data_IF_852643631692
#
_entry.id   IF_852643631692
#
_cell.length_a   1.000
_cell.length_b   1.000
_cell.length_c   1.000
_cell.angle_alpha   90.00
_cell.angle_beta   90.00
_cell.angle_gamma   90.00
#
_symmetry.space_group_name_H-M   'P 1'
#
loop_
_entity.id
_entity.type
_entity.pdbx_description
1 polymer ?
#
# COMPACT_ATOMS: atom_id res chain seq x y z
N UNK A 1 -20.32 9.35 41.18
CA UNK A 1 -21.29 8.85 39.83
C UNK A 1 -20.08 8.63 39.11
N UNK A 2 -18.94 8.02 38.98
CA UNK A 2 -17.57 7.67 38.13
C UNK A 2 -18.80 7.63 36.83
N UNK A 3 -18.67 8.16 35.40
CA UNK A 3 -19.08 7.76 34.20
C UNK A 3 -19.08 6.42 33.92
N UNK A 4 -19.45 5.78 33.36
CA UNK A 4 -19.52 4.11 32.82
C UNK A 4 -18.02 4.58 31.43
N UNK A 5 -17.46 3.59 31.08
CA UNK A 5 -16.50 3.66 30.23
C UNK A 5 -17.34 3.53 28.81
N UNK A 6 -18.94 3.22 28.45
CA UNK A 6 -19.44 3.43 27.42
C UNK A 6 -19.41 5.01 27.26
N UNK A 7 -19.95 5.58 28.42
CA UNK A 7 -20.17 7.37 28.32
C UNK A 7 -18.71 7.45 28.28
N UNK A 8 -17.72 7.14 28.66
CA UNK A 8 -16.16 8.07 28.35
C UNK A 8 -16.22 7.98 26.45
N UNK A 9 -16.26 6.42 26.22
CA UNK A 9 -15.95 6.41 24.85
C UNK A 9 -17.40 7.23 23.59
N UNK A 10 -18.25 7.55 24.21
CA UNK A 10 -19.55 8.20 23.40
C UNK A 10 -19.03 9.63 22.96
N UNK A 11 -18.52 10.65 24.56
CA UNK A 11 -18.40 11.72 24.42
C UNK A 11 -17.00 11.94 23.65
N UNK A 12 -16.24 10.99 24.09
CA UNK A 12 -14.86 11.09 22.91
C UNK A 12 -15.02 11.10 21.66
N UNK A 13 -16.06 10.23 21.02
CA UNK A 13 -16.32 10.39 19.64
C UNK A 13 -17.29 11.86 19.66
N UNK A 14 -17.99 12.07 20.02
CA UNK A 14 -18.62 13.00 20.35
C UNK A 14 -18.15 14.19 19.63
N UNK A 15 -16.91 14.60 20.84
CA UNK A 15 -15.82 15.87 20.51
C UNK A 15 -15.57 15.83 19.56
N UNK A 16 -14.59 14.46 19.24
CA UNK A 16 -13.52 14.35 18.10
C UNK A 16 -14.65 14.62 16.84
N UNK A 17 -15.75 14.36 16.67
CA UNK A 17 -16.52 14.31 14.98
C UNK A 17 -16.88 15.67 15.49
N UNK A 18 -16.98 17.16 16.31
CA UNK A 18 -17.34 18.07 16.60
C UNK A 18 -16.13 18.81 15.80
N UNK A 19 -14.94 18.18 16.12
CA UNK A 19 -13.61 18.88 16.21
C UNK A 19 -13.82 18.96 14.16
N UNK A 20 -14.11 17.87 13.77
CA UNK A 20 -13.50 17.05 12.49
C UNK A 20 -14.67 18.01 11.82
N UNK A 21 -15.85 18.27 12.22
CA UNK A 21 -16.69 19.01 11.42
C UNK A 21 -16.30 20.48 11.76
N UNK A 22 -15.94 20.90 12.63
CA UNK A 22 -15.13 22.54 12.46
C UNK A 22 -13.97 22.73 11.42
N UNK A 23 -13.07 22.09 11.60
CA UNK A 23 -11.87 21.99 10.52
C UNK A 23 -12.08 21.79 9.19
N UNK A 24 -13.50 20.86 8.71
CA UNK A 24 -13.64 20.79 7.56
C UNK A 24 -12.72 19.34 7.28
N UNK A 25 -12.68 18.82 8.00
CA UNK A 25 -11.85 17.68 8.29
C UNK A 25 -12.81 16.09 7.84
N UNK A 26 -12.62 15.55 7.15
CA UNK A 26 -13.72 13.74 7.43
C UNK A 26 -11.98 13.26 7.86
N UNK A 27 -12.69 12.44 8.96
CA UNK A 27 -11.59 11.00 9.54
C UNK A 27 -11.62 9.90 8.48
N UNK A 28 -10.84 9.33 7.62
CA UNK A 28 -10.60 8.20 7.18
C UNK A 28 -9.81 6.93 7.45
N UNK A 29 -9.82 5.87 7.95
CA UNK A 29 -9.19 4.83 8.56
C UNK A 29 -8.79 4.28 7.10
N UNK A 30 -7.30 4.16 6.89
CA UNK A 30 -6.56 3.67 5.62
C UNK A 30 -6.27 2.36 6.52
N UNK A 31 -5.93 0.79 6.29
CA UNK A 31 -5.20 -0.17 6.55
C UNK A 31 -3.86 0.03 5.54
N UNK A 32 -2.72 -0.05 6.53
CA UNK A 32 -1.59 -0.03 5.56
C UNK A 32 -0.67 -1.21 5.83
N UNK A 33 -0.61 -1.81 4.55
CA UNK A 33 0.30 -3.34 3.92
C UNK A 33 1.97 -2.32 4.51
N UNK A 34 2.38 -3.95 4.65
CA UNK A 34 4.32 -3.17 4.90
C UNK A 34 4.45 -2.53 3.84
N UNK A 35 4.49 -3.07 2.34
CA UNK A 35 4.57 -1.92 1.71
C UNK A 35 4.14 -0.80 1.26
N UNK A 36 2.68 -0.25 1.43
CA UNK A 36 2.59 1.06 1.67
C UNK A 36 3.40 1.53 2.96
N UNK A 37 3.33 1.27 3.68
CA UNK A 37 4.20 1.43 5.16
C UNK A 37 6.04 2.01 4.54
N UNK A 38 6.68 1.20 4.19
CA UNK A 38 7.65 1.26 3.41
C UNK A 38 7.70 2.57 2.05
N UNK A 39 7.06 3.00 1.43
CA UNK A 39 6.28 3.79 0.45
C UNK A 39 6.44 5.10 1.22
N UNK A 40 5.71 5.05 1.65
CA UNK A 40 5.24 6.31 2.53
C UNK A 40 6.36 6.80 3.33
N UNK A 41 7.09 6.31 4.36
CA UNK A 41 8.50 6.71 4.59
C UNK A 41 9.38 6.77 3.43
N UNK A 42 9.87 5.86 2.52
CA UNK A 42 10.60 6.78 1.09
C UNK A 42 10.29 7.75 0.57
N UNK A 43 8.51 8.28 0.50
CA UNK A 43 8.20 9.76 -0.01
C UNK A 43 8.34 10.54 1.20
N UNK A 44 8.22 10.29 2.23
CA UNK A 44 8.13 11.28 3.75
C UNK A 44 9.58 11.46 3.42
N UNK A 45 10.37 10.90 3.52
CA UNK A 45 11.80 11.41 3.66
C UNK A 45 12.48 11.92 2.64
N UNK A 46 12.16 12.11 1.36
CA UNK A 46 12.78 12.03 0.06
C UNK A 46 11.90 14.03 -0.07
N UNK A 47 10.31 14.06 0.79
CA UNK A 47 10.01 15.33 0.27
C UNK A 47 10.31 16.27 1.49
N UNK A 48 11.08 15.90 3.01
CA UNK A 48 10.62 16.28 4.51
C UNK A 48 9.62 16.38 4.68
N UNK A 49 8.62 15.28 4.79
CA UNK A 49 7.31 15.30 5.30
C UNK A 49 7.52 14.48 7.05
N UNK A 50 7.10 15.13 7.86
CA UNK A 50 7.12 14.56 8.85
C UNK A 50 6.21 13.79 9.46
N UNK A 51 5.15 14.12 9.27
CA UNK A 51 3.90 12.99 9.07
C UNK A 51 2.96 12.57 7.76
N UNK A 52 2.97 10.92 8.12
CA UNK A 52 2.51 10.41 6.88
C UNK A 52 1.16 10.61 6.59
N UNK A 53 0.04 11.51 7.20
CA UNK A 53 -0.85 11.89 6.81
C UNK A 53 -0.63 13.20 5.65
N UNK A 54 0.49 13.54 6.26
CA UNK A 54 0.91 14.65 5.10
C UNK A 54 1.66 14.19 3.98
N UNK A 55 2.19 13.40 3.73
CA UNK A 55 2.60 12.47 3.00
C UNK A 55 1.88 11.97 1.70
N UNK A 56 0.72 11.64 2.49
CA UNK A 56 -0.45 10.55 1.66
C UNK A 56 -1.48 11.58 0.94
N UNK A 57 -2.00 13.09 1.43
CA UNK A 57 -2.65 13.60 1.05
C UNK A 57 -1.58 14.64 0.50
N UNK A 58 -0.94 15.52 0.96
CA UNK A 58 0.35 15.78 -0.59
C UNK A 58 0.06 15.58 -2.02
N UNK A 59 0.79 13.68 -2.21
CA UNK A 59 0.61 13.21 -3.27
C UNK A 59 -0.45 12.76 -3.82
N UNK A 60 -1.69 12.55 -3.03
CA UNK A 60 -2.97 12.14 -4.17
C UNK A 60 -3.39 13.66 -4.54
N UNK A 61 -3.53 14.47 -3.57
CA UNK A 61 -3.83 16.17 -4.10
C UNK A 61 -3.17 16.19 -5.21
N UNK A 62 -1.96 16.38 -5.44
CA UNK A 62 -1.12 16.99 -6.20
C UNK A 62 -1.30 16.04 -7.63
N UNK A 63 -1.71 14.59 -7.64
CA UNK A 63 -1.61 13.16 -8.69
C UNK A 63 -2.92 14.06 -9.37
N UNK A 64 -4.21 13.97 -8.36
CA UNK A 64 -4.85 14.61 -9.03
C UNK A 64 -5.21 15.80 -9.23
N UNK A 65 -4.57 16.61 -9.12
CA UNK A 65 -4.64 17.82 -10.22
C UNK A 65 -3.26 17.89 -11.66
N UNK A 66 -2.53 17.08 -11.50
CA UNK A 66 -1.59 16.93 -12.51
C UNK A 66 -2.77 15.89 -14.13
N UNK A 67 -2.24 16.88 -15.06
CA UNK A 67 -2.44 15.98 -15.99
C UNK A 67 -2.94 14.46 -16.53
N UNK A 68 -3.45 14.08 -17.22
CA UNK A 68 -3.59 12.21 -17.18
C UNK A 68 -2.46 11.62 -17.92
N UNK A 69 -1.83 12.44 -18.64
CA UNK A 69 -0.28 12.07 -19.51
C UNK A 69 0.51 11.47 -18.11
N UNK A 70 0.42 12.26 -17.00
CA UNK A 70 1.69 12.63 -15.79
C UNK A 70 1.27 11.50 -14.86
N UNK A 71 0.30 11.41 -14.67
CA UNK A 71 -0.70 10.87 -13.37
C UNK A 71 -0.55 9.00 -14.32
N UNK A 72 -0.97 9.06 -15.18
CA UNK A 72 -1.06 7.29 -16.08
C UNK A 72 0.00 6.74 -15.28
N UNK A 73 0.75 7.00 -15.16
CA UNK A 73 2.24 6.08 -15.34
C UNK A 73 1.84 5.49 -13.56
N UNK A 74 1.21 5.99 -12.57
CA UNK A 74 0.69 5.76 -11.56
C UNK A 74 -0.14 4.77 -11.52
N UNK A 75 -1.02 5.00 -12.14
CA UNK A 75 -1.89 4.35 -12.27
C UNK A 75 -2.79 2.61 -12.08
N UNK A 76 -1.33 2.10 -13.14
CA UNK A 76 -0.76 1.08 -13.33
C UNK A 76 0.43 0.61 -12.29
N UNK A 77 -0.16 -0.31 -11.31
CA UNK A 77 1.41 -0.71 -10.44
C UNK A 77 1.80 -1.67 -11.78
N UNK A 78 3.32 -1.43 -11.39
CA UNK A 78 4.22 -1.70 -12.40
C UNK A 78 4.55 -3.50 -11.90
N UNK A 79 3.74 -4.05 -12.69
CA UNK A 79 3.80 -5.56 -12.67
C UNK A 79 5.94 -6.15 -13.04
N UNK A 80 6.27 -6.38 -11.84
CA UNK A 80 7.90 -7.07 -12.30
C UNK A 80 7.39 -7.75 -13.85
N UNK A 81 8.31 -7.41 -14.56
CA UNK A 81 8.28 -8.33 -15.94
C UNK A 81 8.91 -9.61 -15.64
N UNK A 82 8.49 -10.44 -14.99
CA UNK A 82 9.06 -11.83 -15.00
C UNK A 82 9.90 -12.18 -16.37
N UNK A 83 11.24 -11.63 -16.37
CA UNK A 83 11.75 -11.69 -17.51
C UNK A 83 12.47 -13.11 -16.96
N UNK A 84 11.87 -14.31 -17.80
CA UNK A 84 12.92 -15.63 -17.68
C UNK A 84 14.30 -15.26 -17.72
N UNK A 85 15.06 -15.75 -17.21
CA UNK A 85 16.51 -15.89 -17.35
C UNK A 85 16.57 -17.10 -18.33
N UNK A 86 17.78 -17.21 -19.47
CA UNK A 86 18.16 -17.80 -20.03
C UNK A 86 18.09 -19.45 -19.19
N UNK A 87 19.02 -19.24 -17.90
CA UNK A 87 19.31 -19.94 -16.95
C UNK A 87 17.69 -20.60 -15.89
N UNK A 88 17.32 -19.87 -15.98
CA UNK A 88 15.95 -20.54 -15.02
C UNK A 88 14.85 -21.31 -16.20
N UNK A 89 15.12 -20.68 -17.38
CA UNK A 89 14.30 -21.70 -18.82
C UNK A 89 15.22 -22.84 -18.61
N UNK A 90 16.62 -23.19 -18.51
CA UNK A 90 17.49 -24.66 -18.97
C UNK A 90 17.06 -25.28 -17.28
N UNK A 91 16.94 -24.70 -16.10
CA UNK A 91 16.55 -25.03 -15.02
C UNK A 91 14.91 -25.74 -14.80
N UNK A 92 14.16 -25.09 -15.42
CA UNK A 92 12.71 -25.48 -15.62
C UNK A 92 12.74 -26.58 -16.73
N UNK A 93 13.38 -26.20 -17.66
CA UNK A 93 13.58 -27.99 -18.61
C UNK A 93 14.24 -29.08 -17.60
N UNK A 94 15.34 -28.96 -16.95
CA UNK A 94 15.72 -30.03 -16.83
C UNK A 94 14.52 -30.32 -15.57
N UNK A 95 13.99 -29.41 -14.83
CA UNK A 95 12.73 -30.40 -13.80
C UNK A 95 11.76 -31.12 -14.40
N UNK A 96 11.11 -30.46 -15.70
CA UNK A 96 10.33 -31.06 -16.09
C UNK A 96 10.98 -32.44 -16.88
N UNK A 97 12.27 -32.20 -17.10
CA UNK A 97 12.58 -34.01 -17.93
C UNK A 97 12.80 -34.85 -16.72
N UNK A 98 13.34 -34.50 -15.73
CA UNK A 98 13.62 -35.01 -14.44
C UNK A 98 12.07 -35.57 -13.50
N UNK A 99 11.19 -34.88 -13.51
CA UNK A 99 9.84 -35.12 -13.46
C UNK A 99 9.03 -36.21 -14.00
N UNK A 100 9.33 -35.76 -15.64
CA UNK A 100 8.58 -37.01 -16.91
C UNK A 100 9.97 -38.41 -15.84
N UNK A 101 10.56 -38.70 -16.63
CA UNK A 101 11.65 -39.77 -15.58
C UNK A 101 10.90 -40.33 -14.31
N UNK A 102 10.62 -39.98 -13.58
CA UNK A 102 9.99 -40.23 -12.04
C UNK A 102 8.92 -40.57 -12.52
N UNK A 103 7.89 -39.68 -13.16
CA UNK A 103 6.79 -40.71 -13.77
C UNK A 103 6.54 -41.08 -14.52
N UNK A 104 7.49 -41.82 -15.01
CA UNK A 104 7.93 -43.30 -16.27
C UNK A 104 8.55 -44.17 -15.26
N UNK A 105 9.01 -44.03 -13.77
CA UNK A 105 9.29 -45.04 -13.07
C UNK A 105 10.98 -45.30 -13.58
N UNK A 106 11.70 -44.06 -14.08
CA UNK A 106 12.93 -44.21 -14.89
C UNK A 106 13.84 -43.73 -13.41
N UNK A 107 15.13 -44.05 -13.01
CA UNK A 107 16.17 -44.09 -11.81
C UNK A 107 17.14 -43.04 -13.03
#
# INVERSE_FOLDING_TARGET
MAKSNAELQKDKRAKEKALLERIGAEKRTLIVSKALDDALQVLGERHGFDEWQETVSTFLINLAAAPAEDSDRFANMSRPKFVTTEKQSQQLEEAGRTQARLDRGEE
#
